data_IF_625420369886
#
_entry.id   IF_625420369886
#
_cell.length_a   1.000
_cell.length_b   1.000
_cell.length_c   1.000
_cell.angle_alpha   90.00
_cell.angle_beta   90.00
_cell.angle_gamma   90.00
#
_symmetry.space_group_name_H-M   'P 1'
#
loop_
_entity.id
_entity.type
_entity.pdbx_description
1 polymer ?
#
# COMPACT_ATOMS: atom_id res chain seq x y z
N UNK A 1 -17.80 -19.00 -15.15
CA UNK A 1 -16.96 -17.11 -14.56
C UNK A 1 -15.55 -17.97 -13.67
N UNK A 2 -14.99 -17.53 -14.34
CA UNK A 2 -13.13 -17.48 -13.70
C UNK A 2 -13.00 -16.39 -12.86
N UNK A 3 -12.34 -16.51 -11.70
CA UNK A 3 -12.31 -15.74 -10.87
C UNK A 3 -10.52 -15.41 -11.27
N UNK A 4 -10.33 -13.75 -12.11
CA UNK A 4 -9.40 -12.97 -12.56
C UNK A 4 -8.56 -12.95 -11.07
N UNK A 5 -6.96 -13.58 -11.21
CA UNK A 5 -6.11 -13.29 -10.58
C UNK A 5 -6.39 -11.69 -9.66
N UNK A 6 -6.11 -11.10 -8.90
CA UNK A 6 -5.82 -9.88 -7.93
C UNK A 6 -4.56 -10.03 -7.17
N UNK A 7 -3.90 -8.82 -7.19
CA UNK A 7 -2.67 -8.47 -6.56
C UNK A 7 -2.87 -7.93 -4.84
N UNK A 8 -1.86 -8.14 -4.28
CA UNK A 8 -1.99 -7.90 -2.74
C UNK A 8 -0.63 -7.71 -2.01
N UNK A 9 -0.91 -5.89 -2.64
CA UNK A 9 0.28 -5.44 -1.92
C UNK A 9 0.20 -4.85 -0.50
N UNK A 10 1.38 -5.34 0.65
CA UNK A 10 1.37 -5.25 2.14
C UNK A 10 2.55 -3.71 1.62
N UNK A 11 2.08 -2.48 2.15
CA UNK A 11 3.25 -1.22 2.68
C UNK A 11 3.29 -1.15 3.95
N UNK A 12 4.30 -1.49 3.90
CA UNK A 12 5.29 -1.45 5.82
C UNK A 12 5.51 -0.64 5.97
N UNK A 13 5.96 0.36 6.95
CA UNK A 13 6.40 1.68 7.11
C UNK A 13 7.89 1.55 7.94
N UNK A 14 8.81 1.98 7.77
CA UNK A 14 9.60 2.18 8.33
C UNK A 14 9.41 3.04 10.37
N UNK A 15 10.12 2.29 11.16
CA UNK A 15 9.89 2.51 12.64
C UNK A 15 9.65 3.71 12.64
N UNK A 16 10.79 4.81 12.39
CA UNK A 16 10.73 6.35 12.75
C UNK A 16 9.86 7.28 12.39
N UNK A 17 8.44 6.96 10.79
CA UNK A 17 7.93 7.28 10.40
C UNK A 17 6.37 6.60 11.00
N UNK A 18 6.57 5.79 11.57
CA UNK A 18 5.14 5.43 12.11
C UNK A 18 4.44 6.06 13.15
N UNK A 19 4.69 7.52 14.32
CA UNK A 19 4.15 8.18 15.09
C UNK A 19 3.32 8.71 14.12
N UNK A 20 3.65 9.46 13.00
CA UNK A 20 3.14 10.56 12.34
C UNK A 20 1.83 9.73 11.90
N UNK A 21 1.85 8.65 11.56
CA UNK A 21 0.61 7.91 11.50
C UNK A 21 -0.26 7.38 11.45
N UNK A 22 -0.40 7.96 13.32
CA UNK A 22 -1.63 8.23 14.05
C UNK A 22 -2.54 9.44 13.25
N UNK A 23 -1.79 9.93 12.71
CA UNK A 23 -2.82 11.16 11.91
C UNK A 23 -4.24 10.64 11.44
N UNK A 24 -5.14 10.63 11.22
CA UNK A 24 -6.13 10.27 10.43
C UNK A 24 -6.43 11.45 8.98
N UNK A 25 -5.25 12.09 8.90
CA UNK A 25 -5.28 12.88 7.43
C UNK A 25 -3.60 12.55 6.95
N UNK A 26 -2.77 12.30 7.52
CA UNK A 26 -1.36 11.29 6.80
C UNK A 26 -1.57 9.95 6.60
N UNK A 27 -2.66 9.44 7.19
CA UNK A 27 -3.10 7.86 6.59
C UNK A 27 -4.19 8.57 5.66
N UNK A 28 -5.09 9.22 5.40
CA UNK A 28 -5.86 9.51 4.09
C UNK A 28 -4.88 9.82 3.19
N UNK A 29 -3.97 11.24 3.01
CA UNK A 29 -2.90 11.18 2.35
C UNK A 29 -2.22 10.37 1.54
N UNK A 30 -1.47 9.41 2.32
CA UNK A 30 -0.59 8.24 2.03
C UNK A 30 -1.76 7.13 0.76
N UNK A 31 -2.61 7.07 1.30
CA UNK A 31 -3.80 6.33 1.17
C UNK A 31 -4.04 6.73 -0.48
N UNK A 32 -4.20 8.27 -0.66
CA UNK A 32 -4.56 8.83 -1.89
C UNK A 32 -3.30 9.06 -2.96
N UNK A 33 -2.44 9.05 -2.26
CA UNK A 33 -0.65 8.99 -2.97
C UNK A 33 -0.85 7.78 -3.72
N UNK A 34 -1.17 6.71 -2.91
CA UNK A 34 -1.24 5.33 -3.64
C UNK A 34 -1.69 4.85 -4.09
N UNK A 35 -3.52 5.10 -4.17
CA UNK A 35 -4.07 5.17 -5.23
C UNK A 35 -4.30 5.60 -6.44
N UNK A 36 -3.20 6.66 -6.41
CA UNK A 36 -3.08 7.79 -7.75
C UNK A 36 -1.89 7.14 -8.67
N UNK A 37 -0.82 6.39 -7.79
CA UNK A 37 0.43 5.82 -8.57
C UNK A 37 -0.11 4.90 -8.95
N UNK A 38 -1.01 4.09 -8.54
CA UNK A 38 -1.05 2.68 -9.22
C UNK A 38 -2.36 2.45 -10.07
N UNK A 39 -3.20 3.72 -10.12
CA UNK A 39 -4.13 4.20 -11.07
C UNK A 39 -3.10 4.54 -12.15
N UNK A 40 -1.89 5.73 -12.24
CA UNK A 40 -1.10 6.18 -12.90
C UNK A 40 -0.56 4.63 -14.33
N UNK A 41 -0.38 4.15 -13.67
CA UNK A 41 0.19 2.65 -14.01
C UNK A 41 -0.78 1.64 -14.43
N UNK A 42 -1.61 1.85 -14.66
CA UNK A 42 -3.17 1.19 -15.36
C UNK A 42 -3.92 0.40 -14.34
N UNK A 43 -3.67 0.28 -13.48
CA UNK A 43 -4.19 -0.69 -12.39
C UNK A 43 -5.65 0.11 -12.41
N UNK A 44 -6.84 -0.56 -12.85
CA UNK A 44 -8.27 0.12 -12.51
C UNK A 44 -9.02 0.04 -11.15
N UNK A 45 -8.63 -1.53 -10.70
CA UNK A 45 -9.39 -1.78 -9.43
C UNK A 45 -8.30 -1.87 -8.21
N UNK A 46 -8.69 -0.39 -7.36
CA UNK A 46 -7.19 -0.56 -6.31
C UNK A 46 -8.07 -0.39 -4.99
N UNK A 47 -8.29 -1.39 -4.11
CA UNK A 47 -9.15 -0.92 -2.88
C UNK A 47 -8.03 -0.84 -1.74
N UNK A 48 -8.13 -0.28 -0.60
CA UNK A 48 -6.99 -0.09 0.11
C UNK A 48 -7.72 0.09 2.03
N UNK A 49 -6.91 -0.65 2.58
CA UNK A 49 -7.09 -0.69 4.14
C UNK A 49 -6.12 -0.23 4.86
N UNK A 50 -6.26 -0.09 5.76
CA UNK A 50 -5.32 0.35 6.86
C UNK A 50 -5.41 -1.06 7.75
N UNK A 51 -4.53 -1.27 8.30
CA UNK A 51 -4.07 -2.35 8.93
C UNK A 51 -3.55 -2.18 10.15
N UNK A 52 -4.07 -1.95 11.48
CA UNK A 52 -2.78 -1.62 12.68
C UNK A 52 -2.81 -3.25 13.54
N UNK A 53 -1.41 -3.34 13.53
CA UNK A 53 -1.23 -4.73 14.56
C UNK A 53 -0.62 -3.74 15.70
N UNK A 54 -0.89 -4.23 16.86
CA UNK A 54 -0.65 -3.47 18.10
C UNK A 54 -1.30 -2.17 18.30
N UNK A 55 -2.81 -2.10 18.11
CA UNK A 55 -3.22 -0.93 18.11
C UNK A 55 -3.76 -0.43 19.65
N UNK A 56 -3.58 -1.98 20.81
CA UNK A 56 -3.70 -1.53 22.20
C UNK A 56 -2.36 -2.16 22.78
N UNK A 57 -1.29 -2.14 21.94
CA UNK A 57 0.04 -2.79 22.43
C UNK A 57 1.21 -1.68 22.19
N UNK A 58 1.97 -1.77 23.10
CA UNK A 58 3.40 -0.95 23.28
C UNK A 58 4.30 -0.46 21.49
N UNK A 59 3.90 -1.33 20.40
CA UNK A 59 4.56 -1.03 19.61
C UNK A 59 3.16 -1.03 18.26
N UNK A 60 2.95 0.24 17.71
CA UNK A 60 1.87 0.26 16.53
C UNK A 60 2.62 0.42 15.51
N UNK A 61 2.06 -0.73 14.61
CA UNK A 61 2.74 -1.16 13.43
C UNK A 61 1.11 -0.96 12.56
N UNK A 62 1.84 0.61 11.85
CA UNK A 62 0.46 0.69 10.67
C UNK A 62 0.99 -0.11 9.18
N UNK A 63 0.00 -0.56 8.63
CA UNK A 63 0.33 -1.05 7.68
C UNK A 63 -0.80 -1.33 6.17
N UNK A 64 -0.68 -0.40 5.02
CA UNK A 64 -1.41 -0.24 4.15
C UNK A 64 -1.34 -1.39 3.41
N UNK A 65 -2.85 -2.42 3.41
CA UNK A 65 -2.68 -3.51 2.09
C UNK A 65 -3.53 -3.05 1.53
N UNK A 66 -3.55 -3.00 0.25
CA UNK A 66 -3.18 -3.11 -1.22
C UNK A 66 -3.69 -4.31 -2.13
N UNK A 67 -5.55 -4.16 -2.40
CA UNK A 67 -5.88 -5.35 -3.37
C UNK A 67 -6.36 -4.31 -4.72
N UNK A 68 -5.43 -5.08 -5.94
CA UNK A 68 -5.83 -4.28 -6.91
C UNK A 68 -6.13 -5.62 -8.22
N UNK A 69 -6.38 -4.79 -8.97
CA UNK A 69 -5.97 -5.64 -10.92
C UNK A 69 -5.00 -6.26 -10.81
N UNK A 70 -4.33 -7.58 -11.22
CA UNK A 70 -3.07 -7.75 -11.71
C UNK A 70 -2.67 -9.32 -10.95
N UNK A 71 -1.65 -10.06 -12.07
CA UNK A 71 -1.03 -10.97 -11.17
C UNK A 71 0.22 -11.02 -11.20
N UNK A 72 1.21 -11.93 -11.29
CA UNK A 72 2.48 -11.61 -11.15
C UNK A 72 3.14 -10.88 -11.77
N UNK A 73 3.80 -10.20 -11.31
CA UNK A 73 4.84 -9.51 -11.93
C UNK A 73 6.64 -9.98 -11.96
N UNK A 74 6.89 -9.98 -13.10
CA UNK A 74 8.31 -10.34 -13.08
C UNK A 74 9.30 -9.31 -12.45
N UNK A 75 10.77 -10.06 -12.14
CA UNK A 75 11.25 -9.16 -11.17
C UNK A 75 11.60 -7.88 -11.06
N UNK A 76 12.04 -7.28 -12.37
CA UNK A 76 12.17 -5.98 -12.38
C UNK A 76 11.24 -4.89 -12.93
N UNK A 77 9.57 -5.68 -13.11
CA UNK A 77 8.72 -4.65 -12.80
C UNK A 77 8.30 -4.23 -11.41
N UNK A 78 8.36 -5.53 -10.54
CA UNK A 78 8.16 -5.51 -8.70
C UNK A 78 9.11 -4.96 -8.59
N UNK A 79 10.42 -4.72 -8.78
CA UNK A 79 11.13 -3.48 -8.41
C UNK A 79 10.85 -2.22 -8.88
N UNK A 80 10.60 -1.45 -9.84
CA UNK A 80 10.31 -0.41 -10.32
C UNK A 80 9.00 0.12 -9.86
N UNK A 81 7.97 -0.80 -9.10
CA UNK A 81 7.06 -0.65 -8.94
C UNK A 81 7.21 -0.21 -7.28
N UNK A 82 8.37 -1.12 -6.86
CA UNK A 82 8.39 -0.94 -5.44
C UNK A 82 9.23 0.40 -5.02
N UNK A 83 10.22 1.06 -6.09
CA UNK A 83 10.85 2.34 -5.96
C UNK A 83 10.15 3.30 -6.32
N UNK A 84 8.90 2.96 -7.06
CA UNK A 84 7.63 4.23 -7.11
C UNK A 84 7.29 4.50 -5.85
N UNK A 85 6.58 3.00 -5.68
CA UNK A 85 6.15 3.35 -4.05
C UNK A 85 6.97 4.38 -3.36
N UNK A 86 7.95 3.61 -2.84
CA UNK A 86 9.21 4.68 -2.29
C UNK A 86 9.54 5.85 -2.82
N UNK A 87 9.67 6.38 -3.58
CA UNK A 87 9.38 7.82 -4.11
C UNK A 87 8.62 8.97 -3.61
N UNK A 88 7.35 7.39 -3.53
CA UNK A 88 5.72 8.77 -3.40
C UNK A 88 5.23 9.07 -2.28
N UNK A 89 5.64 7.99 -1.75
CA UNK A 89 5.30 7.65 -0.03
C UNK A 89 5.87 8.34 1.15
#
# INVERSE_FOLDING_TARGET
MQICPMAYIVITFPLEVRPMMRDPQVLALLRKKARRLLRKRGYRMVFTRWHYFGEHGEKYHPHLNILCDGGWLPEEQLAELKDSIRRKL
#
